data_IF_654889880846
#
_entry.id   IF_654889880846
#
_cell.length_a   1.000
_cell.length_b   1.000
_cell.length_c   1.000
_cell.angle_alpha   90.00
_cell.angle_beta   90.00
_cell.angle_gamma   90.00
#
_symmetry.space_group_name_H-M   'P 1'
#
loop_
_entity.id
_entity.type
_entity.pdbx_description
1 polymer ?
#
# COMPACT_ATOMS: atom_id res chain seq x y z
N UNK A 1 52.70 22.91 61.27
CA UNK A 1 51.51 23.72 61.45
C UNK A 1 50.32 23.76 60.72
N UNK A 2 49.46 23.05 60.98
CA UNK A 2 47.87 23.18 61.10
C UNK A 2 47.34 23.68 62.03
N UNK A 3 45.91 24.53 61.82
CA UNK A 3 44.84 24.11 61.89
C UNK A 3 44.01 24.27 60.30
N UNK A 4 43.02 23.84 60.36
CA UNK A 4 41.46 22.91 60.70
C UNK A 4 40.35 23.89 60.25
N UNK A 5 39.19 23.19 59.99
CA UNK A 5 38.04 23.89 60.26
C UNK A 5 37.00 23.54 59.18
N UNK A 6 36.40 22.37 59.22
CA UNK A 6 35.32 21.47 58.57
C UNK A 6 34.27 22.84 57.78
N UNK A 7 33.22 22.28 57.07
CA UNK A 7 32.01 22.08 56.71
C UNK A 7 31.29 21.86 55.37
N UNK A 8 30.65 20.66 55.48
CA UNK A 8 29.17 20.31 55.09
C UNK A 8 28.96 19.67 53.52
N UNK A 9 28.59 18.67 53.42
CA UNK A 9 27.69 17.86 52.10
C UNK A 9 26.95 19.16 51.46
N UNK A 10 26.88 18.73 50.32
CA UNK A 10 26.03 18.77 49.35
C UNK A 10 25.79 17.77 47.84
N UNK A 11 24.93 16.97 47.62
CA UNK A 11 24.64 16.27 47.19
C UNK A 11 24.01 16.89 45.52
N UNK A 12 24.64 16.56 44.17
CA UNK A 12 24.35 17.13 43.15
C UNK A 12 24.07 16.29 41.93
N UNK A 13 23.27 14.96 42.01
CA UNK A 13 23.07 14.61 40.88
C UNK A 13 22.98 15.36 39.82
N UNK A 14 23.46 15.34 38.24
CA UNK A 14 23.12 16.51 37.30
C UNK A 14 22.44 14.79 35.97
N UNK A 15 22.02 14.95 35.80
CA UNK A 15 20.80 14.81 34.54
C UNK A 15 21.54 13.83 33.43
N UNK A 16 21.43 12.65 33.46
CA UNK A 16 20.90 12.04 32.11
C UNK A 16 20.87 12.74 31.12
N UNK A 17 20.98 12.72 30.14
CA UNK A 17 21.58 13.75 28.96
C UNK A 17 20.37 12.81 28.22
N UNK A 18 18.98 13.29 28.01
CA UNK A 18 18.36 13.07 26.74
C UNK A 18 19.19 12.80 25.88
N UNK A 19 19.11 12.32 24.66
CA UNK A 19 19.67 11.83 23.82
C UNK A 19 18.89 12.89 22.29
N UNK A 20 19.87 14.37 22.63
CA UNK A 20 18.99 14.67 21.20
C UNK A 20 19.02 14.12 19.98
N UNK A 21 18.13 13.48 19.42
CA UNK A 21 17.70 12.97 18.08
C UNK A 21 18.57 13.82 17.37
N UNK A 22 19.66 13.26 16.62
CA UNK A 22 19.89 14.27 15.38
C UNK A 22 19.29 14.44 14.06
N UNK A 23 18.85 16.03 14.32
CA UNK A 23 17.85 16.32 13.41
C UNK A 23 18.50 16.82 11.58
N UNK A 24 19.94 16.93 11.97
CA UNK A 24 20.71 17.32 10.66
C UNK A 24 20.64 16.53 9.70
N UNK A 25 19.76 15.45 9.55
CA UNK A 25 19.94 13.97 8.73
C UNK A 25 18.61 14.71 7.38
N UNK A 26 17.68 15.54 8.09
CA UNK A 26 16.15 15.82 7.29
C UNK A 26 16.83 17.92 7.00
N UNK A 27 18.03 17.75 7.36
CA UNK A 27 17.94 19.43 7.51
C UNK A 27 18.46 19.80 5.71
N UNK A 28 18.96 19.23 5.02
CA UNK A 28 19.24 18.94 3.34
C UNK A 28 18.41 18.03 2.54
N UNK A 29 17.32 18.60 2.45
CA UNK A 29 16.29 18.06 1.54
C UNK A 29 15.99 18.64 0.25
N UNK A 30 15.86 18.10 -1.01
CA UNK A 30 15.24 18.92 -2.41
C UNK A 30 13.63 19.21 -1.98
N UNK A 31 13.15 18.77 -2.24
CA UNK A 31 11.74 18.59 -2.07
C UNK A 31 11.07 17.67 -1.03
N UNK A 32 9.56 17.92 -1.32
CA UNK A 32 8.52 16.98 -0.05
C UNK A 32 8.99 15.74 -0.32
N UNK A 33 9.19 15.29 -2.05
CA UNK A 33 9.07 13.83 -2.06
C UNK A 33 10.47 13.01 -1.24
N UNK A 34 11.67 13.93 -1.84
CA UNK A 34 12.38 13.45 -1.12
C UNK A 34 12.36 13.62 0.19
N UNK A 35 12.36 14.30 0.86
CA UNK A 35 11.84 14.29 2.39
C UNK A 35 10.91 13.62 2.84
N UNK A 36 10.17 12.63 2.35
CA UNK A 36 9.13 11.36 2.70
C UNK A 36 9.39 10.67 1.91
N UNK A 37 10.07 10.28 1.54
CA UNK A 37 11.29 9.14 1.26
C UNK A 37 11.99 8.81 1.83
N UNK A 38 13.26 9.48 2.50
CA UNK A 38 14.18 9.42 3.55
C UNK A 38 13.03 8.77 4.89
N UNK A 39 12.64 9.91 4.78
CA UNK A 39 11.48 9.07 6.67
C UNK A 39 10.60 7.69 6.47
N UNK A 40 10.29 7.07 4.96
CA UNK A 40 9.92 6.10 4.69
C UNK A 40 10.80 5.33 4.86
N UNK A 41 12.09 5.55 4.10
CA UNK A 41 13.02 4.36 4.51
C UNK A 41 13.30 4.09 5.72
N UNK A 42 13.47 4.73 6.40
CA UNK A 42 13.74 4.91 8.32
C UNK A 42 13.04 4.10 8.82
N UNK A 43 11.63 4.66 8.18
CA UNK A 43 10.90 3.75 9.16
C UNK A 43 10.92 2.26 8.76
N UNK A 44 11.03 1.92 7.59
CA UNK A 44 11.23 0.60 6.63
C UNK A 44 12.18 -0.20 7.49
N UNK A 45 13.22 0.67 7.34
CA UNK A 45 14.85 -0.01 8.18
C UNK A 45 14.21 -0.32 9.63
N UNK A 46 13.74 0.41 10.11
CA UNK A 46 13.72 0.47 11.93
C UNK A 46 12.53 -0.49 12.39
N UNK A 47 11.27 -0.22 11.28
CA UNK A 47 9.92 -1.16 11.90
C UNK A 47 9.64 -2.26 11.06
N UNK A 48 10.34 -2.30 9.93
CA UNK A 48 9.66 -3.17 8.49
C UNK A 48 11.29 -4.04 8.84
N UNK A 49 12.15 -4.03 8.16
CA UNK A 49 13.08 -4.87 7.58
C UNK A 49 13.89 -5.39 8.88
N UNK A 50 14.08 -5.18 10.17
CA UNK A 50 14.34 -5.30 11.19
C UNK A 50 13.69 -5.45 12.68
N UNK A 51 12.47 -5.56 12.47
CA UNK A 51 11.32 -6.05 13.09
C UNK A 51 10.53 -7.30 13.43
N UNK A 52 9.81 -7.31 14.51
CA UNK A 52 9.20 -8.38 14.81
C UNK A 52 8.48 -9.31 13.52
N UNK A 53 7.69 -8.70 12.68
CA UNK A 53 7.17 -9.08 11.45
C UNK A 53 7.87 -10.49 10.68
N UNK A 54 9.00 -10.15 10.68
CA UNK A 54 10.63 -11.28 9.86
C UNK A 54 10.01 -12.32 10.20
N UNK A 55 9.65 -12.71 11.43
CA UNK A 55 9.29 -13.97 12.09
C UNK A 55 8.15 -14.58 11.60
N UNK A 56 7.43 -13.98 10.68
CA UNK A 56 6.12 -14.66 9.95
C UNK A 56 5.61 -13.91 8.57
N UNK A 57 6.74 -13.40 8.01
CA UNK A 57 6.87 -13.01 6.36
C UNK A 57 6.63 -13.93 6.06
N UNK A 58 7.09 -15.36 6.07
CA UNK A 58 7.16 -16.42 5.26
C UNK A 58 5.59 -17.36 5.06
N UNK A 59 4.91 -17.80 6.83
CA UNK A 59 3.28 -17.40 6.20
C UNK A 59 2.77 -16.83 5.91
N UNK A 60 3.21 -15.46 5.96
CA UNK A 60 2.29 -14.54 5.12
C UNK A 60 2.56 -14.23 3.71
N UNK A 61 3.39 -14.99 3.51
CA UNK A 61 3.91 -15.16 1.67
C UNK A 61 2.98 -15.46 0.73
N UNK A 62 2.42 -14.88 -0.12
CA UNK A 62 1.62 -15.17 -1.16
C UNK A 62 2.15 -15.81 -2.20
N UNK A 63 1.85 -17.00 -2.58
CA UNK A 63 2.39 -17.79 -3.94
C UNK A 63 1.80 -17.76 -5.00
N UNK A 64 1.63 -16.95 -5.93
CA UNK A 64 0.70 -16.94 -7.61
C UNK A 64 0.78 -18.13 -8.13
N UNK A 65 1.90 -19.00 -7.92
CA UNK A 65 1.47 -20.36 -9.12
C UNK A 65 0.60 -21.34 -8.22
N UNK A 66 0.37 -21.21 -6.81
CA UNK A 66 -0.78 -22.12 -6.20
C UNK A 66 -1.87 -21.16 -5.94
N UNK A 67 -2.10 -20.15 -6.25
CA UNK A 67 -2.85 -18.92 -5.85
C UNK A 67 -4.16 -19.55 -6.95
N UNK A 68 -4.51 -19.95 -7.72
CA UNK A 68 -5.54 -20.34 -8.25
C UNK A 68 -5.87 -21.67 -8.29
N UNK A 69 -5.24 -22.55 -7.43
CA UNK A 69 -5.86 -24.32 -7.45
C UNK A 69 -4.93 -24.91 -8.35
N UNK A 70 -3.93 -24.09 -9.08
CA UNK A 70 -3.09 -24.87 -10.17
C UNK A 70 -1.91 -25.86 -8.89
N UNK A 71 -1.51 -26.97 -9.59
CA UNK A 71 -0.37 -27.66 -9.12
C UNK A 71 0.99 -26.88 -9.43
N UNK A 72 2.03 -26.52 -8.87
CA UNK A 72 3.51 -25.94 -9.61
C UNK A 72 3.63 -26.60 -10.54
N UNK A 73 3.35 -28.03 -11.18
CA UNK A 73 3.41 -28.40 -12.20
C UNK A 73 3.13 -28.21 -13.45
N UNK A 74 1.73 -27.21 -13.26
CA UNK A 74 1.22 -26.47 -14.40
C UNK A 74 1.08 -25.58 -14.87
N UNK A 75 2.26 -24.27 -13.79
CA UNK A 75 2.11 -23.03 -14.04
C UNK A 75 3.42 -23.32 -15.51
N UNK A 76 2.78 -22.85 -16.84
CA UNK A 76 3.55 -22.35 -17.69
C UNK A 76 4.36 -21.04 -17.83
N UNK A 77 4.39 -20.54 -16.75
CA UNK A 77 5.68 -19.63 -16.02
C UNK A 77 6.05 -19.17 -14.98
N UNK A 78 6.53 -18.78 -14.24
CA UNK A 78 6.35 -18.31 -12.94
C UNK A 78 6.78 -16.38 -13.16
N UNK A 79 6.83 -16.09 -14.26
CA UNK A 79 7.03 -14.63 -14.05
C UNK A 79 5.86 -13.98 -13.14
N UNK A 80 5.07 -13.08 -12.55
CA UNK A 80 4.37 -12.63 -12.07
C UNK A 80 3.60 -11.64 -13.13
N UNK A 81 3.97 -11.30 -14.16
CA UNK A 81 3.14 -10.58 -14.98
C UNK A 81 2.37 -11.58 -16.07
N UNK A 82 2.55 -12.79 -16.20
CA UNK A 82 2.45 -13.94 -16.97
C UNK A 82 1.30 -14.44 -16.27
N UNK A 83 1.51 -15.13 -14.98
CA UNK A 83 0.51 -15.31 -13.88
C UNK A 83 -0.23 -14.58 -13.83
N UNK A 84 -0.49 -13.73 -13.77
CA UNK A 84 -1.75 -12.78 -13.32
C UNK A 84 -1.99 -12.31 -14.47
N UNK A 85 -1.94 -12.32 -15.95
CA UNK A 85 -2.68 -12.47 -16.85
C UNK A 85 -3.23 -13.85 -17.65
N UNK A 86 -2.80 -14.62 -17.09
CA UNK A 86 -3.25 -16.07 -17.27
C UNK A 86 -4.55 -16.24 -16.38
N UNK A 87 -4.19 -16.06 -15.45
CA UNK A 87 -5.78 -15.87 -14.12
C UNK A 87 -6.60 -14.95 -14.35
N UNK A 88 -6.35 -13.30 -15.18
CA UNK A 88 -7.33 -12.92 -15.79
C UNK A 88 -8.39 -13.23 -16.33
N UNK A 89 -7.35 -14.03 -17.51
CA UNK A 89 -7.76 -14.69 -19.09
C UNK A 89 -9.06 -15.79 -18.74
N UNK A 90 -9.14 -16.21 -17.26
CA UNK A 90 -9.85 -17.23 -17.06
C UNK A 90 -10.92 -16.64 -16.54
N UNK A 91 -10.86 -15.71 -15.50
CA UNK A 91 -11.58 -15.87 -14.41
C UNK A 91 -12.84 -14.10 -15.15
N UNK A 92 -11.97 -13.47 -16.12
CA UNK A 92 -12.85 -12.68 -16.90
C UNK A 92 -13.36 -13.04 -17.73
N UNK A 93 -13.48 -14.16 -18.56
CA UNK A 93 -14.31 -14.81 -19.45
C UNK A 93 -15.53 -13.92 -19.80
N UNK A 94 -16.40 -13.07 -18.56
CA UNK A 94 -17.75 -12.58 -19.01
C UNK A 94 -17.10 -10.77 -18.49
N UNK A 95 -15.94 -10.24 -18.53
CA UNK A 95 -15.88 -9.48 -18.65
C UNK A 95 -16.77 -8.27 -17.41
N UNK A 96 -17.08 -9.24 -16.31
CA UNK A 96 -17.36 -8.10 -15.17
C UNK A 96 -16.57 -7.87 -14.10
N UNK A 97 -15.15 -8.44 -13.68
CA UNK A 97 -14.13 -8.27 -13.09
C UNK A 97 -13.16 -7.41 -13.42
N UNK A 98 -13.15 -6.49 -14.93
CA UNK A 98 -12.16 -5.83 -15.12
C UNK A 98 -12.01 -4.98 -13.84
N UNK A 99 -10.53 -4.42 -13.34
CA UNK A 99 -10.51 -3.89 -12.21
C UNK A 99 -10.48 -2.14 -12.43
N UNK A 100 -9.93 -1.90 -14.15
CA UNK A 100 -10.18 -0.21 -13.81
C UNK A 100 -11.60 0.24 -14.85
N UNK A 101 -12.71 1.17 -13.61
CA UNK A 101 -14.14 1.24 -14.44
C UNK A 101 -13.77 2.07 -15.77
N UNK A 102 -14.74 2.18 -16.56
CA UNK A 102 -14.93 2.70 -17.48
C UNK A 102 -15.63 4.56 -17.34
N UNK A 103 -15.62 5.30 -17.95
CA UNK A 103 -16.28 6.82 -17.75
C UNK A 103 -17.83 6.87 -17.76
N UNK A 104 -18.61 7.73 -18.41
CA UNK A 104 -20.42 7.99 -18.54
C UNK A 104 -19.74 7.71 -20.15
N UNK A 105 -18.87 8.01 -20.54
CA UNK A 105 -19.49 7.38 -22.02
C UNK A 105 -18.52 5.94 -22.44
N UNK A 106 -17.85 5.25 -21.46
CA UNK A 106 -17.68 3.76 -21.77
C UNK A 106 -16.29 3.92 -22.17
N UNK A 107 -15.36 4.68 -21.97
CA UNK A 107 -14.19 5.43 -22.21
C UNK A 107 -13.26 4.99 -21.42
N UNK A 108 -11.63 4.47 -21.60
CA UNK A 108 -10.67 4.54 -20.39
C UNK A 108 -10.61 5.95 -19.78
N UNK A 109 -10.31 6.19 -18.39
CA UNK A 109 -10.72 7.02 -17.97
C UNK A 109 -9.30 7.73 -17.97
N UNK A 110 -8.86 9.03 -18.58
CA UNK A 110 -7.72 9.35 -18.61
C UNK A 110 -6.99 9.65 -16.99
N UNK A 111 -5.65 8.91 -16.86
CA UNK A 111 -5.17 9.31 -15.26
C UNK A 111 -4.65 10.53 -15.35
N UNK A 112 -4.37 11.53 -16.13
CA UNK A 112 -3.77 12.56 -16.08
C UNK A 112 -5.18 13.88 -16.52
N UNK A 113 -5.94 14.20 -16.16
CA UNK A 113 -7.14 15.03 -16.42
C UNK A 113 -6.22 16.10 -15.65
N UNK A 114 -6.48 17.31 -16.90
CA UNK A 114 -5.84 18.86 -16.72
C UNK A 114 -7.49 19.67 -16.32
N UNK A 115 -8.60 18.79 -16.38
CA UNK A 115 -9.97 19.49 -16.39
C UNK A 115 -10.95 19.04 -15.27
N UNK A 116 -10.43 17.57 -14.36
CA UNK A 116 -10.92 17.02 -13.35
C UNK A 116 -9.80 17.14 -12.42
N UNK A 117 -10.06 17.67 -11.11
CA UNK A 117 -9.41 17.64 -9.51
C UNK A 117 -9.22 16.49 -8.82
N UNK A 118 -9.11 16.31 -7.52
CA UNK A 118 -8.85 15.67 -6.53
C UNK A 118 -10.47 16.29 -5.70
N UNK A 119 -10.84 14.91 -4.74
CA UNK A 119 -11.99 15.37 -3.89
C UNK A 119 -11.41 15.78 -2.00
N UNK A 120 -11.99 17.14 -1.44
CA UNK A 120 -11.58 16.94 -0.41
C UNK A 120 -12.66 17.00 0.45
N UNK A 121 -13.92 16.65 -0.22
CA UNK A 121 -15.16 17.02 1.15
C UNK A 121 -15.05 16.56 1.98
N UNK A 122 -15.67 16.24 3.67
CA UNK A 122 -15.43 16.13 4.23
C UNK A 122 -16.08 14.81 4.35
N UNK A 123 -17.75 14.48 3.63
CA UNK A 123 -18.22 13.56 3.27
C UNK A 123 -17.94 12.76 2.66
N UNK A 124 -16.51 13.00 1.07
CA UNK A 124 -15.68 11.92 0.82
C UNK A 124 -14.44 11.65 1.34
N UNK A 125 -13.93 11.97 2.29
CA UNK A 125 -12.70 11.79 3.10
C UNK A 125 -12.95 11.65 4.08
N UNK A 126 -12.30 10.34 4.52
CA UNK A 126 -12.82 9.87 6.18
C UNK A 126 -11.46 10.61 6.92
N UNK A 127 -11.84 11.10 8.05
CA UNK A 127 -11.48 12.00 9.19
C UNK A 127 -11.32 13.01 9.23
N UNK A 128 -11.73 13.44 7.63
CA UNK A 128 -12.03 14.81 7.31
C UNK A 128 -12.96 15.75 8.53
N UNK A 129 -13.08 16.59 8.97
CA UNK A 129 -13.56 17.65 9.99
C UNK A 129 -15.47 17.71 9.36
N UNK A 130 -16.40 17.23 9.92
CA UNK A 130 -17.60 17.35 9.78
C UNK A 130 -18.20 18.79 9.73
N UNK A 131 -18.37 19.14 8.08
CA UNK A 131 -18.93 20.29 7.95
C UNK A 131 -17.75 21.19 8.17
N UNK A 132 -16.78 21.15 7.44
CA UNK A 132 -15.51 22.11 6.78
C UNK A 132 -14.70 21.13 5.82
N UNK A 133 -15.08 21.58 4.43
CA UNK A 133 -14.57 21.61 3.72
C UNK A 133 -12.98 22.02 3.45
N UNK A 134 -12.36 22.81 4.50
CA UNK A 134 -11.00 23.73 4.67
C UNK A 134 -10.25 22.64 5.36
N UNK A 135 -10.92 21.84 6.24
CA UNK A 135 -9.90 20.95 7.03
C UNK A 135 -10.08 19.32 6.72
N UNK A 136 -9.07 19.03 6.27
CA UNK A 136 -8.99 17.72 5.84
C UNK A 136 -7.95 17.01 4.70
N UNK A 137 -7.85 16.25 4.19
CA UNK A 137 -6.98 15.68 3.24
C UNK A 137 -7.96 15.57 1.69
N UNK A 138 -7.22 15.21 0.99
CA UNK A 138 -7.41 15.59 -0.66
C UNK A 138 -7.06 14.19 -1.22
N UNK A 139 -8.05 13.31 -1.22
CA UNK A 139 -7.99 11.98 -2.28
C UNK A 139 -7.72 13.04 -4.09
N UNK A 140 -6.25 12.34 -4.60
CA UNK A 140 -6.07 13.10 -5.89
C UNK A 140 -6.95 12.71 -6.91
N UNK A 141 -7.26 12.73 -7.95
CA UNK A 141 -7.83 12.10 -9.20
C UNK A 141 -7.11 11.00 -9.57
N UNK A 142 -5.36 10.92 -9.67
CA UNK A 142 -5.39 8.63 -9.88
C UNK A 142 -5.92 8.15 -8.67
N UNK A 143 -6.18 8.74 -7.31
CA UNK A 143 -6.47 7.84 -6.57
C UNK A 143 -8.02 7.36 -6.57
N UNK A 144 -9.22 8.12 -6.67
CA UNK A 144 -10.29 8.21 -6.87
C UNK A 144 -10.69 7.06 -8.44
N UNK A 145 -9.76 7.37 -9.24
CA UNK A 145 -10.08 6.05 -9.42
C UNK A 145 -9.55 5.03 -10.15
N UNK A 146 -8.60 4.61 -8.80
CA UNK A 146 -7.62 3.41 -8.98
C UNK A 146 -8.25 2.38 -9.18
N UNK A 147 -7.35 1.13 -10.16
CA UNK A 147 -7.97 -0.01 -11.01
C UNK A 147 -8.37 -1.13 -9.52
N UNK A 148 -9.12 -1.30 -8.47
CA UNK A 148 -9.49 -1.72 -7.34
C UNK A 148 -10.44 -2.82 -7.46
N UNK A 149 -11.39 -2.26 -8.63
CA UNK A 149 -12.85 -2.84 -9.04
C UNK A 149 -13.04 -4.55 -8.91
N UNK A 150 -11.90 -5.21 -9.24
CA UNK A 150 -11.94 -6.59 -9.35
C UNK A 150 -11.68 -7.11 -7.84
N UNK A 151 -11.34 -6.38 -6.93
CA UNK A 151 -11.40 -6.59 -5.02
C UNK A 151 -12.98 -6.45 -5.08
N UNK A 152 -14.10 -5.56 -5.36
CA UNK A 152 -14.96 -5.32 -4.87
C UNK A 152 -16.08 -6.50 -4.99
N UNK A 153 -15.51 -7.32 -5.67
CA UNK A 153 -16.04 -9.32 -6.41
C UNK A 153 -15.36 -10.35 -5.70
N UNK A 154 -14.22 -10.00 -4.97
CA UNK A 154 -13.60 -10.81 -4.59
C UNK A 154 -14.27 -11.87 -3.81
N UNK A 155 -13.83 -13.28 -4.18
CA UNK A 155 -14.43 -13.99 -2.43
C UNK A 155 -14.23 -14.06 -1.06
N UNK A 156 -15.10 -14.08 -0.10
CA UNK A 156 -14.53 -13.96 1.13
C UNK A 156 -13.93 -15.25 1.76
N UNK A 157 -13.91 -16.43 1.21
CA UNK A 157 -13.07 -17.58 1.68
C UNK A 157 -11.72 -17.82 0.97
N UNK A 158 -11.44 -16.69 0.49
CA UNK A 158 -9.90 -16.25 -0.22
C UNK A 158 -8.85 -16.73 0.95
N UNK A 159 -7.70 -17.26 0.52
CA UNK A 159 -6.67 -17.37 1.44
C UNK A 159 -5.69 -16.44 0.78
N UNK A 160 -4.45 -16.32 1.95
CA UNK A 160 -3.39 -15.34 1.38
C UNK A 160 -2.74 -15.58 -0.05
N UNK A 161 -2.93 -16.68 -0.54
CA UNK A 161 -2.67 -16.85 -2.25
C UNK A 161 -3.50 -16.19 -2.89
N UNK A 162 -4.76 -16.36 -2.89
CA UNK A 162 -5.60 -15.74 -3.64
C UNK A 162 -5.68 -14.48 -3.26
N UNK A 163 -5.50 -13.80 -2.16
CA UNK A 163 -5.78 -12.22 -1.95
C UNK A 163 -4.47 -12.00 -3.29
N UNK A 164 -3.35 -12.40 -3.08
CA UNK A 164 -2.25 -11.95 -3.77
C UNK A 164 -2.26 -11.66 -5.10
N UNK A 165 -2.97 -12.53 -5.30
CA UNK A 165 -2.92 -12.57 -6.91
C UNK A 165 -4.79 -11.63 -7.43
N UNK A 166 -5.28 -11.91 -6.56
CA UNK A 166 -6.18 -10.09 -7.01
C UNK A 166 -5.72 -9.40 -6.75
N UNK A 167 -4.66 -8.80 -5.86
CA UNK A 167 -4.40 -7.26 -5.38
C UNK A 167 -2.88 -7.02 -6.41
N UNK A 168 -2.49 -8.59 -6.88
CA UNK A 168 -1.30 -8.12 -7.89
C UNK A 168 -2.27 -7.62 -9.61
N UNK A 169 -3.62 -8.62 -10.25
CA UNK A 169 -4.44 -8.20 -10.66
C UNK A 169 -4.79 -7.16 -11.13
N UNK A 170 -5.17 -6.17 -9.70
CA UNK A 170 -5.32 -4.72 -9.42
C UNK A 170 -4.18 -3.71 -10.11
N UNK A 171 -3.18 -4.48 -9.07
CA UNK A 171 -1.55 -3.41 -9.61
C UNK A 171 -1.53 -3.50 -11.10
N UNK A 172 -1.47 -5.01 -11.60
CA UNK A 172 -0.91 -4.77 -13.29
C UNK A 172 -1.90 -3.84 -13.95
N UNK A 173 -3.60 -3.91 -13.69
CA UNK A 173 -4.38 -2.91 -14.47
C UNK A 173 -4.31 -1.39 -14.19
N UNK A 174 -3.36 -1.34 -12.93
CA UNK A 174 -3.26 0.07 -12.80
C UNK A 174 -2.42 0.43 -13.42
N UNK A 175 -0.86 -0.22 -13.67
CA UNK A 175 0.33 0.33 -13.71
C UNK A 175 0.40 -0.03 -15.17
N UNK A 176 -0.77 -0.45 -16.20
CA UNK A 176 -1.22 -0.25 -17.43
C UNK A 176 -1.84 1.07 -18.12
N UNK A 177 -2.85 1.06 -16.99
CA UNK A 177 -3.78 2.68 -17.24
C UNK A 177 -2.81 3.68 -17.00
N UNK A 178 -2.12 3.81 -16.43
CA UNK A 178 -0.87 5.15 -15.79
C UNK A 178 -0.05 4.81 -17.28
N UNK A 179 1.28 3.91 -17.91
CA UNK A 179 1.60 3.94 -18.38
C UNK A 179 0.52 4.49 -19.81
N UNK A 180 -0.20 3.59 -20.48
CA UNK A 180 -0.58 4.64 -21.72
C UNK A 180 -0.94 5.90 -21.71
N UNK A 181 -1.61 6.39 -20.38
CA UNK A 181 -1.84 7.71 -21.04
C UNK A 181 -1.01 8.47 -20.44
N UNK A 182 0.50 7.58 -19.68
CA UNK A 182 2.11 8.50 -19.75
C UNK A 182 2.42 8.20 -20.95
N UNK A 183 2.37 7.63 -22.05
CA UNK A 183 2.95 7.36 -23.67
C UNK A 183 3.00 8.82 -24.23
N UNK A 184 2.02 9.57 -23.73
CA UNK A 184 1.77 11.04 -24.76
C UNK A 184 2.42 11.96 -24.00
N UNK A 185 2.60 12.29 -22.82
CA UNK A 185 3.59 13.09 -22.15
C UNK A 185 4.86 12.35 -22.42
N UNK A 186 5.51 11.22 -22.48
CA UNK A 186 6.68 10.98 -23.20
C UNK A 186 7.19 11.50 -24.33
N UNK A 187 6.39 12.28 -25.09
CA UNK A 187 6.89 13.04 -26.33
C UNK A 187 7.28 14.01 -26.30
N UNK A 188 6.79 14.53 -25.05
CA UNK A 188 6.72 16.41 -24.89
C UNK A 188 7.72 16.80 -23.82
N UNK A 189 8.16 16.00 -23.12
CA UNK A 189 9.00 16.04 -21.62
C UNK A 189 10.00 14.84 -21.21
N UNK A 190 11.32 15.63 -21.24
CA UNK A 190 12.91 14.90 -21.41
C UNK A 190 13.07 13.98 -20.25
N UNK A 191 12.11 14.66 -18.86
CA UNK A 191 12.47 14.09 -17.53
C UNK A 191 11.62 12.71 -17.53
N UNK A 192 10.57 12.69 -18.54
CA UNK A 192 9.08 11.84 -18.63
C UNK A 192 9.02 10.36 -17.43
N UNK A 193 10.35 9.72 -18.14
CA UNK A 193 10.65 8.37 -17.31
C UNK A 193 10.44 8.21 -15.88
N UNK A 194 11.12 9.50 -15.36
CA UNK A 194 11.21 9.24 -13.70
C UNK A 194 9.55 9.60 -13.04
N UNK A 195 9.04 10.55 -13.84
CA UNK A 195 7.60 10.85 -13.30
C UNK A 195 6.50 9.88 -13.09
N UNK A 196 6.79 9.03 -14.24
CA UNK A 196 6.15 8.17 -15.07
C UNK A 196 6.57 7.03 -13.19
N UNK A 197 7.57 6.51 -13.04
CA UNK A 197 7.99 5.90 -11.51
C UNK A 197 7.45 6.42 -10.60
N UNK A 198 7.43 7.58 -10.27
CA UNK A 198 6.72 8.10 -9.30
C UNK A 198 5.09 8.30 -9.34
N UNK A 199 4.59 8.21 -10.38
CA UNK A 199 2.91 7.96 -10.23
C UNK A 199 2.69 6.47 -9.92
N UNK A 200 3.49 6.01 -10.06
CA UNK A 200 3.29 4.67 -9.80
C UNK A 200 3.74 4.31 -8.83
N UNK A 201 4.46 4.48 -7.84
CA UNK A 201 4.84 4.67 -6.49
C UNK A 201 3.77 5.21 -5.78
N UNK A 202 2.78 6.26 -6.55
CA UNK A 202 2.01 6.77 -5.17
C UNK A 202 0.85 5.81 -5.52
N UNK A 203 0.84 5.16 -6.77
CA UNK A 203 -0.69 3.91 -6.80
C UNK A 203 -0.20 2.85 -6.27
N UNK A 204 1.12 2.31 -5.87
CA UNK A 204 1.20 1.42 -5.11
C UNK A 204 0.94 1.73 -3.42
N UNK A 205 1.37 2.84 -3.21
CA UNK A 205 1.07 3.33 -1.70
C UNK A 205 -0.36 3.12 -1.48
N UNK A 206 -1.45 3.65 -2.62
CA UNK A 206 -3.02 3.59 -2.17
C UNK A 206 -3.33 2.08 -2.01
N UNK A 207 -2.53 1.52 -3.72
CA UNK A 207 -2.88 -0.23 -2.75
C UNK A 207 -2.67 -0.98 -1.81
N UNK A 208 -1.38 -0.19 -1.38
CA UNK A 208 -1.13 -0.49 -0.05
C UNK A 208 -2.02 0.26 1.15
N UNK A 209 -2.64 0.93 1.19
CA UNK A 209 -3.10 1.34 2.44
C UNK A 209 -4.89 0.95 2.26
N UNK A 210 -5.32 0.81 0.59
CA UNK A 210 -6.54 -0.29 0.57
C UNK A 210 -6.33 -1.27 1.59
N UNK A 211 -5.58 -2.58 1.28
CA UNK A 211 -4.96 -3.39 1.45
C UNK A 211 -4.73 -3.39 3.01
N UNK A 212 -4.35 -2.59 3.69
CA UNK A 212 -4.19 -1.88 5.27
C UNK A 212 -5.25 -1.43 5.93
N UNK A 213 -6.60 -1.45 5.31
CA UNK A 213 -7.65 -0.60 5.78
C UNK A 213 -7.22 0.73 6.51
N UNK A 214 -5.94 1.72 5.52
CA UNK A 214 -5.53 2.83 5.84
C UNK A 214 -6.36 3.58 5.13
N UNK A 215 -6.56 3.32 3.77
CA UNK A 215 -7.01 3.98 2.73
C UNK A 215 -8.29 5.18 3.08
N UNK A 216 -8.36 6.51 3.15
CA UNK A 216 -9.69 7.13 3.55
C UNK A 216 -10.69 7.91 2.75
N UNK A 217 -9.91 7.67 1.32
CA UNK A 217 -11.50 7.96 0.14
C UNK A 217 -12.65 7.03 0.16
N UNK A 218 -13.47 7.75 0.88
CA UNK A 218 -14.87 7.40 1.21
C UNK A 218 -15.86 6.71 -0.43
N UNK A 219 -15.14 7.18 -1.55
CA UNK A 219 -16.29 7.22 -2.98
C UNK A 219 -17.03 8.51 -2.71
N UNK A 220 -17.21 9.06 -4.18
CA UNK A 220 -17.90 10.24 -4.43
C UNK A 220 -19.34 10.49 -4.57
N UNK A 221 -20.04 9.47 -4.53
CA UNK A 221 -21.63 8.91 -4.25
C UNK A 221 -21.76 7.63 -3.71
N UNK A 222 -23.16 7.71 -2.95
CA UNK A 222 -23.29 6.54 -1.99
C UNK A 222 -23.41 5.72 -2.83
N UNK A 223 -23.29 4.87 -4.26
CA UNK A 223 -22.86 3.77 -4.91
C UNK A 223 -22.02 3.66 -4.47
N UNK A 224 -20.88 4.43 -4.88
CA UNK A 224 -19.30 3.99 -4.74
C UNK A 224 -18.66 3.97 -2.97
N UNK A 225 -19.54 4.75 -1.87
CA UNK A 225 -19.72 4.52 -0.77
C UNK A 225 -19.99 3.15 -0.38
N UNK A 226 -21.04 2.52 -0.74
CA UNK A 226 -21.11 1.57 -0.86
C UNK A 226 -20.60 0.21 -0.75
N UNK A 227 -19.98 0.44 -2.53
CA UNK A 227 -19.01 -0.20 -2.74
C UNK A 227 -17.89 -0.42 -2.17
N UNK A 228 -17.22 0.54 -1.70
CA UNK A 228 -16.07 0.70 -0.49
C UNK A 228 -16.31 0.04 0.92
N UNK A 229 -17.27 0.46 1.54
CA UNK A 229 -17.56 -0.14 2.34
C UNK A 229 -17.70 -2.02 2.20
N UNK A 230 -18.40 -2.11 1.14
CA UNK A 230 -18.09 -3.72 0.97
C UNK A 230 -17.07 -4.20 0.45
N UNK A 231 -16.20 -3.55 0.36
CA UNK A 231 -14.63 -4.01 -0.24
C UNK A 231 -14.02 -4.37 1.15
N UNK A 232 -14.15 -3.02 2.27
CA UNK A 232 -13.47 -3.07 3.26
C UNK A 232 -13.62 -4.33 4.04
N UNK A 233 -15.19 -5.14 4.37
CA UNK A 233 -15.73 -5.74 4.68
C UNK A 233 -15.39 -6.81 4.31
N UNK A 234 -15.49 -6.96 2.97
CA UNK A 234 -14.65 -8.20 2.61
C UNK A 234 -13.53 -8.60 2.37
N UNK A 235 -12.38 -7.06 2.65
CA UNK A 235 -10.72 -7.48 3.28
C UNK A 235 -10.56 -7.83 4.57
N UNK A 236 -11.80 -7.42 5.57
CA UNK A 236 -11.65 -7.72 6.95
C UNK A 236 -12.50 -9.52 7.08
N UNK A 237 -12.92 -10.24 6.26
CA UNK A 237 -13.66 -11.58 6.41
C UNK A 237 -12.23 -12.24 5.77
N UNK A 238 -11.76 -12.35 4.84
CA UNK A 238 -10.34 -12.58 4.20
C UNK A 238 -9.56 -12.60 5.16
N UNK A 239 -9.24 -11.21 5.81
CA UNK A 239 -7.90 -11.30 6.68
C UNK A 239 -8.51 -12.00 7.80
N UNK A 240 -9.78 -12.05 8.56
CA UNK A 240 -9.99 -13.45 9.33
C UNK A 240 -10.09 -15.33 8.79
N UNK A 241 -9.89 -15.21 7.59
CA UNK A 241 -9.76 -16.29 7.00
C UNK A 241 -8.24 -16.61 7.20
N UNK A 242 -7.22 -15.77 6.98
CA UNK A 242 -5.88 -15.76 6.97
C UNK A 242 -5.48 -15.64 8.18
N UNK A 243 -6.03 -15.12 9.28
CA UNK A 243 -5.63 -15.08 10.84
C UNK A 243 -5.71 -16.11 11.61
N UNK A 244 -6.64 -17.32 11.09
CA UNK A 244 -7.25 -18.49 11.47
C UNK A 244 -5.95 -19.67 11.00
N UNK A 245 -5.84 -19.35 9.80
CA UNK A 245 -4.66 -20.23 9.19
C UNK A 245 -3.11 -19.74 9.57
N UNK A 246 -2.86 -18.62 10.05
CA UNK A 246 -1.42 -17.85 10.43
C UNK A 246 -1.71 -18.92 11.76
N UNK A 247 -2.41 -18.28 12.61
CA UNK A 247 -2.97 -18.95 14.44
C UNK A 247 -2.43 -20.26 14.41
N UNK A 248 -2.69 -21.41 13.22
CA UNK A 248 -2.12 -23.04 13.48
C UNK A 248 -0.91 -22.97 13.33
N UNK A 249 -0.03 -21.72 13.02
CA UNK A 249 1.99 -21.40 13.10
C UNK A 249 1.98 -21.42 14.31
N UNK A 250 3.29 -22.13 15.02
CA UNK A 250 4.07 -21.65 15.83
C UNK A 250 4.61 -19.96 16.61
N UNK A 251 4.33 -19.98 16.71
CA UNK A 251 4.53 -18.38 17.51
C UNK A 251 3.67 -16.94 17.29
N UNK A 252 2.83 -17.78 16.15
CA UNK A 252 2.11 -16.17 15.45
C UNK A 252 0.77 -15.78 16.72
N UNK A 253 0.50 -16.69 17.81
CA UNK A 253 -0.60 -16.73 18.59
C UNK A 253 -0.23 -15.35 19.46
N UNK A 254 0.95 -15.04 19.52
CA UNK A 254 1.14 -13.94 20.19
C UNK A 254 1.16 -13.03 20.14
N UNK A 255 1.75 -12.40 18.60
CA UNK A 255 1.71 -11.33 17.57
C UNK A 255 0.10 -10.94 17.56
N UNK A 256 -0.55 -12.04 17.04
CA UNK A 256 -1.89 -11.95 16.60
C UNK A 256 -3.39 -12.01 16.77
N UNK A 257 -3.06 -12.59 18.33
CA UNK A 257 -4.01 -12.71 19.31
C UNK A 257 -4.91 -11.24 19.56
N UNK A 258 -4.56 -9.87 19.71
CA UNK A 258 -5.50 -8.85 19.78
C UNK A 258 -6.04 -8.32 18.23
N UNK A 259 -5.48 -8.99 17.05
CA UNK A 259 -5.98 -8.67 16.02
C UNK A 259 -7.43 -8.82 15.79
N UNK A 260 -7.85 -10.29 16.53
CA UNK A 260 -9.39 -10.54 16.28
C UNK A 260 -10.27 -10.22 17.28
N UNK A 261 -9.76 -8.85 18.12
CA UNK A 261 -10.61 -8.16 19.28
C UNK A 261 -11.41 -6.84 18.29
N UNK A 262 -10.58 -6.25 17.49
CA UNK A 262 -10.83 -5.06 16.77
C UNK A 262 -11.57 -5.75 15.50
N UNK A 263 -11.25 -7.05 14.97
CA UNK A 263 -11.76 -7.56 13.61
C UNK A 263 -11.58 -6.78 12.50
N UNK A 264 -11.15 -5.72 12.23
CA UNK A 264 -9.72 -5.03 11.74
C UNK A 264 -8.42 -5.75 11.03
N UNK A 265 -8.18 -6.49 11.83
CA UNK A 265 -7.01 -7.06 11.97
C UNK A 265 -5.43 -6.40 11.40
N UNK A 266 -5.71 -5.05 11.98
CA UNK A 266 -4.54 -4.17 11.48
C UNK A 266 -2.87 -4.46 11.61
N UNK A 267 -2.76 -5.40 12.42
CA UNK A 267 -1.03 -5.56 12.89
C UNK A 267 -0.86 -6.82 11.59
N UNK A 268 -1.49 -7.86 11.47
CA UNK A 268 -2.19 -8.95 10.38
C UNK A 268 -2.13 -8.24 8.71
N UNK A 269 -2.84 -7.62 8.72
CA UNK A 269 -3.01 -6.70 7.20
C UNK A 269 -1.08 -5.90 7.05
N UNK A 270 -1.00 -5.24 7.85
CA UNK A 270 0.56 -4.56 7.44
C UNK A 270 1.66 -5.67 7.35
N UNK A 271 1.30 -6.43 7.82
CA UNK A 271 3.12 -7.73 8.08
C UNK A 271 2.44 -8.84 6.51
N UNK A 272 1.20 -8.78 6.13
CA UNK A 272 0.91 -9.47 4.99
C UNK A 272 1.05 -8.57 3.87
N UNK A 273 0.60 -7.10 3.84
CA UNK A 273 1.36 -6.45 2.79
C UNK A 273 3.00 -6.09 2.65
N UNK A 274 3.36 -6.31 4.00
CA UNK A 274 4.77 -6.45 4.08
C UNK A 274 5.40 -7.39 3.24
N UNK A 275 4.66 -8.42 3.33
CA UNK A 275 5.56 -9.43 2.88
C UNK A 275 5.06 -9.85 1.47
N UNK A 276 4.49 -8.96 0.58
CA UNK A 276 3.75 -9.29 -0.80
C UNK A 276 3.87 -8.09 -1.35
N UNK A 277 4.46 -7.10 -0.74
CA UNK A 277 4.78 -5.86 -1.50
C UNK A 277 5.28 -5.79 -2.67
N UNK A 278 6.29 -6.92 -2.79
CA UNK A 278 7.72 -6.64 -3.87
C UNK A 278 6.75 -7.24 -5.02
N UNK A 279 6.27 -8.49 -4.56
CA UNK A 279 5.19 -9.11 -5.78
C UNK A 279 4.33 -8.51 -6.32
N UNK A 280 3.57 -7.76 -5.66
CA UNK A 280 2.86 -6.22 -5.88
C UNK A 280 3.25 -5.10 -6.62
N UNK A 281 4.36 -5.20 -6.44
CA UNK A 281 4.98 -3.86 -7.55
C UNK A 281 5.86 -4.81 -8.69
N UNK A 282 6.33 -5.90 -8.36
CA UNK A 282 6.49 -6.18 -9.96
C UNK A 282 5.25 -6.22 -10.76
N UNK A 283 4.05 -6.92 -10.55
CA UNK A 283 2.84 -6.82 -11.01
C UNK A 283 2.56 -5.51 -11.37
N UNK A 284 2.87 -4.23 -10.58
CA UNK A 284 2.36 -2.93 -11.37
C UNK A 284 3.11 -2.40 -12.23
N UNK A 285 4.69 -2.63 -12.16
CA UNK A 285 5.19 -2.51 -13.47
C UNK A 285 5.87 -3.17 -14.64
N UNK A 286 4.67 -4.17 -14.92
CA UNK A 286 4.38 -5.02 -15.66
C UNK A 286 3.99 -4.33 -17.30
N UNK A 287 4.18 -3.17 -17.39
CA UNK A 287 4.20 -2.58 -18.70
C UNK A 287 5.15 -1.62 -18.71
N UNK A 288 5.91 -0.82 -17.37
CA UNK A 288 6.78 0.09 -17.29
C UNK A 288 7.83 -0.17 -18.13
N UNK A 289 8.20 1.11 -18.86
CA UNK A 289 9.52 0.79 -19.75
C UNK A 289 10.77 -0.06 -19.24
N UNK A 290 11.71 -0.43 -19.38
CA UNK A 290 12.62 -1.04 -19.15
C UNK A 290 13.52 -0.35 -18.69
N UNK A 291 14.06 0.83 -19.12
CA UNK A 291 14.63 1.84 -19.03
C UNK A 291 13.81 3.39 -17.97
N UNK A 292 13.31 2.88 -17.53
CA UNK A 292 12.08 3.57 -16.21
C UNK A 292 12.60 3.41 -14.91
N UNK A 293 13.63 4.35 -14.70
CA UNK A 293 14.08 4.03 -12.96
C UNK A 293 13.09 5.28 -12.32
N UNK A 294 12.83 4.29 -11.03
CA UNK A 294 12.71 5.48 -9.95
C UNK A 294 14.22 5.92 -9.05
N UNK A 295 14.20 7.12 -8.89
CA UNK A 295 15.18 8.00 -8.34
C UNK A 295 14.84 8.09 -6.82
N UNK A 296 15.49 8.35 -6.26
CA UNK A 296 15.87 8.98 -4.91
C UNK A 296 17.14 9.27 -4.68
N UNK A 297 17.23 11.22 -3.69
CA UNK A 297 18.46 11.68 -4.12
C UNK A 297 19.13 11.16 -2.81
N UNK A 298 19.91 10.83 -3.16
CA UNK A 298 20.64 10.25 -1.96
C UNK A 298 21.50 11.85 -1.39
#
# INVERSE_FOLDING_TARGET
>A
MEPGGSGGRGSGGSSSGKGKKDTSEYIYVSDAKDLLDRVGEKVYEEKVKNGDAKKYIEALKGNLNTANGRSSETASSIETCTLVKEYYERVNGDGKRHPCRKDAKNEDVNRFSDTLGGQCTYNRIKDSQQGDNKVGACAPYRRLHLCDYNLESIDTTSTTHKLLLEVCMAAKYEGNSINTHYTQHQRTNEDSASQLCTVLARSFADIGDIVRGKDLYLGYDNKEKEQRKKLEQKLKEIFKEIHKDVMKTNGAQERYIDDAKGGDFFQLREDWWTANRETVWKALICHAPKEANYFIKT
#
